data_IF_079613672779
#
_entry.id   IF_079613672779
#
_cell.length_a   1.000
_cell.length_b   1.000
_cell.length_c   1.000
_cell.angle_alpha   90.00
_cell.angle_beta   90.00
_cell.angle_gamma   90.00
#
_symmetry.space_group_name_H-M   'P 1'
#
loop_
_entity.id
_entity.type
_entity.pdbx_description
1 polymer ?
#
# COMPACT_ATOMS: atom_id res chain seq x y z
N UNK A 1 -0.09 24.76 10.14
CA UNK A 1 0.70 25.28 8.34
C UNK A 1 2.03 25.19 8.78
N UNK A 2 2.77 24.92 8.08
CA UNK A 2 3.85 24.66 7.37
C UNK A 2 5.12 25.31 6.11
N UNK A 3 4.75 26.50 6.60
CA UNK A 3 5.53 27.48 5.66
C UNK A 3 5.76 28.68 5.65
N UNK A 4 6.45 29.38 4.76
CA UNK A 4 6.57 30.98 5.11
C UNK A 4 6.10 31.72 4.45
N UNK A 5 4.77 32.14 4.96
CA UNK A 5 3.89 33.24 4.01
C UNK A 5 4.04 34.93 4.06
N UNK A 6 3.86 35.48 3.11
CA UNK A 6 4.15 36.47 2.73
C UNK A 6 2.87 37.20 2.82
N UNK A 7 2.94 38.30 4.16
CA UNK A 7 1.44 38.85 4.57
C UNK A 7 1.17 39.80 3.42
N UNK A 8 1.51 40.68 2.85
CA UNK A 8 1.64 41.71 1.28
C UNK A 8 1.27 41.04 0.56
N UNK A 9 1.22 39.70 0.16
CA UNK A 9 0.58 39.30 -1.07
C UNK A 9 -0.30 38.05 -0.50
N UNK A 10 -0.37 37.49 0.22
CA UNK A 10 -1.08 36.49 0.66
C UNK A 10 -0.82 35.37 0.30
N UNK A 11 0.67 34.89 -0.66
CA UNK A 11 0.79 34.16 -1.29
C UNK A 11 2.05 33.11 0.06
N UNK A 12 1.92 31.89 0.10
CA UNK A 12 2.80 31.10 1.17
C UNK A 12 3.50 29.97 0.24
N UNK A 13 4.80 30.06 0.94
CA UNK A 13 5.81 28.84 0.63
C UNK A 13 5.98 28.02 1.27
N UNK A 14 5.73 26.63 1.17
CA UNK A 14 5.42 25.24 2.03
C UNK A 14 6.78 25.06 1.59
N UNK A 15 7.02 24.11 2.72
CA UNK A 15 8.04 23.34 3.55
C UNK A 15 8.12 22.03 2.49
N UNK A 16 9.16 21.22 2.56
CA UNK A 16 8.59 20.07 1.71
C UNK A 16 7.75 19.48 2.38
N UNK A 17 7.32 18.51 1.11
CA UNK A 17 6.04 17.50 1.81
C UNK A 17 5.11 18.33 2.02
N UNK A 18 4.22 19.46 1.87
CA UNK A 18 3.31 20.40 2.33
C UNK A 18 2.97 21.29 1.46
N UNK A 19 1.49 21.25 1.16
CA UNK A 19 1.04 22.31 0.11
C UNK A 19 -0.22 22.38 0.15
N UNK A 20 -1.03 23.26 -0.49
CA UNK A 20 -2.28 24.02 -0.45
C UNK A 20 -1.81 25.79 0.25
N UNK A 21 -2.83 26.31 0.18
CA UNK A 21 -2.53 28.02 -0.14
C UNK A 21 -1.93 28.12 1.25
N UNK A 22 -2.06 27.73 2.21
CA UNK A 22 -1.46 28.21 3.76
C UNK A 22 -0.94 26.84 4.28
N UNK A 23 -0.25 26.21 3.09
CA UNK A 23 0.52 24.92 3.52
C UNK A 23 -0.19 24.15 4.41
N UNK A 24 -1.27 23.57 4.72
CA UNK A 24 -2.01 23.35 5.52
C UNK A 24 -2.27 21.39 5.00
N UNK A 25 -1.74 21.51 3.83
CA UNK A 25 -2.32 19.87 3.44
C UNK A 25 -0.80 19.15 3.17
N UNK A 26 -0.50 17.89 3.98
CA UNK A 26 0.57 16.99 3.89
C UNK A 26 0.32 16.49 1.94
N UNK A 27 1.56 16.73 1.43
CA UNK A 27 1.73 16.33 -0.03
C UNK A 27 2.29 15.21 0.34
N UNK A 28 2.13 14.32 -0.82
CA UNK A 28 3.18 12.98 -1.38
C UNK A 28 4.52 12.99 -1.16
N UNK A 29 5.20 12.56 -0.60
CA UNK A 29 6.65 12.76 -0.48
C UNK A 29 7.21 12.15 -2.03
N UNK A 30 8.36 13.03 -2.43
CA UNK A 30 8.73 12.93 -4.47
C UNK A 30 7.42 12.72 -5.07
N UNK A 31 6.88 13.04 -5.05
CA UNK A 31 5.08 13.12 -5.72
C UNK A 31 5.01 11.32 -6.18
N UNK A 32 5.23 10.64 -5.36
CA UNK A 32 4.97 9.34 -5.75
C UNK A 32 6.21 9.13 -6.66
N UNK A 33 7.41 9.45 -6.55
CA UNK A 33 8.38 8.74 -7.37
C UNK A 33 8.09 8.69 -8.69
N UNK A 34 6.79 9.15 -9.64
CA UNK A 34 6.18 8.95 -11.01
C UNK A 34 6.08 7.38 -11.39
N UNK A 35 5.95 6.90 -9.94
CA UNK A 35 5.60 5.27 -9.84
C UNK A 35 4.44 4.81 -9.22
N UNK A 36 3.56 6.12 -8.94
CA UNK A 36 2.09 6.04 -8.19
C UNK A 36 1.36 7.34 -8.21
N UNK A 37 0.43 7.71 -7.82
CA UNK A 37 -0.86 8.63 -7.48
C UNK A 37 -0.99 9.13 -6.46
N UNK A 38 -0.57 10.22 -6.15
CA UNK A 38 -0.94 10.72 -4.87
C UNK A 38 -2.61 10.82 -4.88
N UNK A 39 -2.98 10.20 -3.65
CA UNK A 39 -4.37 10.60 -3.10
C UNK A 39 -4.81 10.98 -1.72
N UNK A 40 -5.57 11.55 -1.71
CA UNK A 40 -6.27 11.62 -0.21
C UNK A 40 -6.56 10.60 0.35
N UNK A 41 -6.80 10.85 2.08
CA UNK A 41 -7.34 9.69 3.08
C UNK A 41 -8.62 9.34 2.69
N UNK A 42 -9.50 10.34 2.25
CA UNK A 42 -10.78 9.61 1.92
C UNK A 42 -10.70 8.93 0.30
N UNK A 43 -9.86 8.90 -0.38
CA UNK A 43 -10.20 8.21 -1.67
C UNK A 43 -9.36 7.06 -1.50
N UNK A 44 -8.18 7.12 -0.31
CA UNK A 44 -7.30 5.98 -0.35
C UNK A 44 -8.16 4.94 0.55
N UNK A 45 -8.97 5.19 1.35
CA UNK A 45 -10.17 3.84 2.76
C UNK A 45 -10.77 3.33 0.98
N UNK A 46 -11.04 3.90 0.29
CA UNK A 46 -11.96 2.77 -0.93
C UNK A 46 -10.97 2.06 -1.80
N UNK A 47 -9.96 2.80 -1.52
CA UNK A 47 -9.27 2.06 -3.00
C UNK A 47 -7.98 0.61 -2.69
N UNK A 48 -8.84 -0.06 -3.02
CA UNK A 48 -8.50 -1.84 -3.29
C UNK A 48 -7.06 -2.00 -3.36
N UNK A 49 -6.72 -1.48 -4.34
CA UNK A 49 -5.02 -2.05 -5.26
C UNK A 49 -4.33 -1.63 -4.13
N UNK A 50 -4.62 -0.27 -3.52
CA UNK A 50 -3.53 0.37 -2.17
C UNK A 50 -3.73 -0.93 -1.51
N UNK A 51 -4.75 -1.39 -0.93
CA UNK A 51 -4.39 -2.22 0.75
C UNK A 51 -5.50 -3.57 0.09
N UNK A 52 -5.00 -4.79 -0.63
CA UNK A 52 -6.10 -5.98 -1.32
C UNK A 52 -6.30 -6.48 0.31
N UNK A 53 -5.42 -6.83 1.56
CA UNK A 53 -5.89 -7.36 2.44
C UNK A 53 -7.10 -6.81 3.00
N UNK A 54 -7.29 -5.23 3.16
CA UNK A 54 -8.35 -4.57 3.82
C UNK A 54 -9.62 -4.25 3.05
N UNK A 55 -10.54 -4.59 4.02
CA UNK A 55 -11.88 -4.81 3.33
C UNK A 55 -11.97 -3.01 3.22
N UNK A 56 -12.83 -2.68 1.98
CA UNK A 56 -13.30 -1.40 1.32
C UNK A 56 -13.82 -0.35 2.53
N UNK A 57 -13.34 0.22 3.02
CA UNK A 57 -13.65 1.13 3.97
C UNK A 57 -14.08 2.80 3.62
N UNK A 58 -14.66 3.77 4.33
CA UNK A 58 -14.92 4.74 3.99
C UNK A 58 -14.54 5.99 4.94
N UNK A 59 -13.61 6.72 4.72
CA UNK A 59 -13.34 7.57 5.68
C UNK A 59 -14.47 9.32 5.69
N UNK A 60 -15.60 9.12 6.07
CA UNK A 60 -16.26 10.01 6.18
C UNK A 60 -17.08 10.25 7.87
N UNK A 61 -17.39 11.47 7.71
CA UNK A 61 -18.26 12.14 9.64
C UNK A 61 -19.74 10.94 9.34
N UNK A 62 -19.90 11.59 10.63
CA UNK A 62 -21.68 11.21 10.56
C UNK A 62 -22.47 11.69 10.05
N UNK A 63 -23.54 10.87 9.51
CA UNK A 63 -24.74 11.70 8.71
C UNK A 63 -24.24 12.48 7.51
N UNK A 64 -23.62 11.73 6.45
CA UNK A 64 -22.81 12.14 5.65
C UNK A 64 -22.46 13.86 5.70
N UNK A 65 -21.81 13.64 7.07
CA UNK A 65 -20.77 15.14 7.07
C UNK A 65 -19.46 14.68 6.99
N UNK A 66 -18.54 16.06 6.23
CA UNK A 66 -17.46 16.05 6.10
C UNK A 66 -16.21 15.85 7.28
N UNK A 67 -15.96 14.78 7.28
CA UNK A 67 -14.51 15.15 8.46
C UNK A 67 -13.50 16.02 7.90
N UNK A 68 -13.48 17.08 8.92
CA UNK A 68 -12.34 18.17 8.64
C UNK A 68 -11.19 17.74 7.97
N UNK A 69 -10.31 16.48 7.80
CA UNK A 69 -9.23 15.79 7.92
C UNK A 69 -9.17 14.69 6.19
N UNK A 70 -10.40 14.90 5.84
CA UNK A 70 -10.73 13.83 5.01
C UNK A 70 -9.51 14.16 3.45
N UNK A 71 -9.38 15.44 3.42
CA UNK A 71 -8.41 15.90 2.22
C UNK A 71 -7.18 16.56 2.67
N UNK A 72 -6.82 16.69 3.56
CA UNK A 72 -5.83 16.94 4.74
C UNK A 72 -4.32 16.14 4.50
N UNK A 73 -4.18 15.16 4.39
CA UNK A 73 -3.59 13.93 4.46
C UNK A 73 -3.52 12.84 3.14
N UNK A 74 -2.18 13.09 2.66
CA UNK A 74 -2.36 12.36 1.01
C UNK A 74 -1.36 11.16 1.57
N UNK A 75 -1.52 10.28 0.86
CA UNK A 75 -0.85 8.95 0.58
C UNK A 75 -0.40 8.75 -0.72
N UNK A 76 0.68 7.76 -1.08
CA UNK A 76 0.88 7.08 -2.34
C UNK A 76 0.04 6.11 -2.72
N UNK A 77 -0.79 5.85 -3.68
CA UNK A 77 -0.82 4.15 -4.18
C UNK A 77 -0.30 3.93 -5.38
N UNK A 78 0.59 3.28 -5.44
CA UNK A 78 1.72 3.01 -6.05
C UNK A 78 1.14 1.59 -7.66
N UNK A 79 1.95 1.79 -8.79
CA UNK A 79 1.90 1.40 -9.98
C UNK A 79 2.21 0.21 -9.79
N UNK A 80 1.47 -0.82 -11.00
CA UNK A 80 2.27 -2.37 -10.77
C UNK A 80 1.84 -2.36 -12.21
N UNK A 81 2.33 -3.38 -13.33
CA UNK A 81 2.03 -3.89 -14.11
C UNK A 81 1.97 -5.67 -14.19
N UNK A 82 1.50 -5.63 -12.73
CA UNK A 82 0.89 -7.37 -12.91
C UNK A 82 -0.88 -6.93 -11.86
N UNK A 83 -1.31 -8.05 -11.70
CA UNK A 83 -2.50 -7.71 -10.70
C UNK A 83 -2.45 -7.80 -9.89
N UNK A 84 -3.05 -6.74 -8.70
CA UNK A 84 -3.26 -6.60 -7.21
C UNK A 84 -4.38 -7.16 -7.00
N UNK A 85 -4.04 -8.38 -6.11
CA UNK A 85 -5.81 -8.70 -5.16
C UNK A 85 -5.23 -10.07 -4.84
N UNK A 86 -6.63 -10.94 -4.53
CA UNK A 86 -6.93 -12.39 -3.75
C UNK A 86 -6.94 -12.95 -5.11
N UNK A 87 -7.67 -13.02 -6.34
CA UNK A 87 -7.50 -14.27 -7.21
C UNK A 87 -6.37 -14.42 -7.48
N UNK A 88 -6.60 -15.87 -8.13
CA UNK A 88 -5.58 -16.74 -8.84
C UNK A 88 -5.48 -16.36 -9.67
N UNK A 89 -3.58 -16.18 -9.38
CA UNK A 89 -2.81 -15.41 -10.73
C UNK A 89 -2.42 -13.95 -10.79
N UNK A 90 -3.01 -13.63 -8.99
CA UNK A 90 -2.78 -12.07 -8.91
C UNK A 90 -1.88 -12.07 -7.53
N UNK A 91 -1.05 -10.85 -7.19
CA UNK A 91 -0.24 -10.65 -6.31
C UNK A 91 -0.66 -9.79 -5.10
N UNK A 92 0.02 -10.29 -4.21
CA UNK A 92 -1.06 -8.99 -2.79
C UNK A 92 -0.14 -7.87 -2.41
N UNK A 93 1.13 -7.89 -3.43
CA UNK A 93 1.60 -6.43 -3.66
C UNK A 93 2.05 -5.89 -4.90
N UNK A 94 2.08 -4.76 -4.86
CA UNK A 94 2.56 -3.83 -6.51
C UNK A 94 3.78 -4.24 -7.06
N UNK A 95 4.29 -3.99 -7.68
CA UNK A 95 5.60 -3.92 -8.48
C UNK A 95 6.32 -2.74 -7.40
N UNK A 96 5.61 -1.72 -7.75
CA UNK A 96 6.44 -0.20 -6.47
C UNK A 96 5.87 -0.11 -5.45
N UNK A 97 6.48 -0.37 -4.43
CA UNK A 97 6.40 0.02 -3.21
C UNK A 97 7.21 1.09 -2.54
N UNK A 98 6.39 1.28 -0.92
CA UNK A 98 7.20 2.45 -0.10
C UNK A 98 6.31 3.73 0.33
N UNK A 99 6.70 4.69 1.01
CA UNK A 99 6.03 5.48 1.22
C UNK A 99 5.72 6.50 0.22
N UNK A 100 6.77 6.61 -1.11
CA UNK A 100 6.79 7.36 -2.01
C UNK A 100 6.55 6.54 -3.37
N UNK A 101 6.57 5.36 -3.40
CA UNK A 101 6.66 4.50 -4.27
C UNK A 101 8.18 4.69 -5.04
N UNK A 102 9.26 4.96 -4.43
CA UNK A 102 10.60 4.63 -5.20
C UNK A 102 11.62 3.02 -4.92
N UNK A 103 10.48 1.85 -4.06
CA UNK A 103 11.29 0.89 -4.38
C UNK A 103 10.46 -0.27 -5.18
N UNK A 104 11.31 -1.20 -6.04
CA UNK A 104 10.62 -1.71 -6.66
C UNK A 104 10.70 -3.42 -6.56
N UNK A 105 9.79 -3.68 -6.18
CA UNK A 105 9.58 -5.81 -5.89
C UNK A 105 10.01 -5.99 -7.10
N UNK A 106 11.16 -7.20 -7.05
CA UNK A 106 11.66 -8.16 -8.31
C UNK A 106 10.64 -8.87 -8.38
N UNK A 107 9.90 -9.43 -9.49
CA UNK A 107 9.16 -10.71 -10.36
C UNK A 107 9.42 -12.03 -9.23
N UNK A 108 8.84 -12.10 -8.38
CA UNK A 108 8.77 -13.41 -7.66
C UNK A 108 8.01 -14.49 -8.75
N UNK A 109 8.99 -15.62 -8.11
CA UNK A 109 8.55 -16.79 -8.64
C UNK A 109 8.55 -18.11 -7.79
N UNK A 110 9.04 -19.47 -8.86
CA UNK A 110 9.28 -20.66 -8.32
C UNK A 110 10.91 -20.66 -7.44
N UNK A 111 11.51 -21.14 -6.79
CA UNK A 111 12.69 -21.22 -6.37
C UNK A 111 13.31 -22.41 -7.37
N UNK A 112 14.06 -22.05 -7.94
CA UNK A 112 14.78 -22.94 -8.57
C UNK A 112 15.11 -24.00 -7.84
N UNK A 113 15.80 -23.17 -6.43
CA UNK A 113 17.29 -24.17 -5.72
C UNK A 113 15.68 -25.30 -4.60
N UNK A 114 14.58 -25.40 -4.94
CA UNK A 114 13.91 -26.13 -4.25
C UNK A 114 13.27 -27.08 -4.61
N UNK A 115 12.78 -28.34 -4.49
CA UNK A 115 12.39 -29.58 -5.06
C UNK A 115 10.18 -29.33 -5.49
N UNK A 116 9.92 -28.64 -4.75
CA UNK A 116 8.35 -28.14 -4.37
C UNK A 116 8.43 -26.44 -4.93
N UNK A 117 7.37 -26.83 -5.44
CA UNK A 117 6.65 -25.15 -6.04
C UNK A 117 6.16 -24.51 -5.47
N UNK A 118 6.87 -23.43 -4.64
CA UNK A 118 6.36 -22.42 -3.67
C UNK A 118 5.19 -21.65 -4.29
N UNK A 119 5.01 -21.69 -5.51
CA UNK A 119 4.09 -20.56 -5.87
C UNK A 119 2.66 -21.81 -6.37
N UNK A 120 2.55 -22.99 -5.96
CA UNK A 120 1.46 -23.84 -6.12
C UNK A 120 1.09 -23.77 -4.48
N UNK A 121 -0.02 -23.34 -4.14
CA UNK A 121 -0.68 -23.18 -2.44
C UNK A 121 -2.16 -23.99 -2.44
N UNK A 122 -2.13 -24.76 -3.78
CA UNK A 122 -3.67 -25.59 -4.04
C UNK A 122 -3.61 -26.77 -2.56
N UNK A 123 -4.65 -26.91 -2.14
CA UNK A 123 -4.77 -27.81 -0.72
C UNK A 123 -3.54 -27.07 0.32
N UNK A 124 -2.92 -26.73 0.07
CA UNK A 124 -2.04 -25.96 1.48
C UNK A 124 -2.66 -25.24 2.91
N UNK A 125 -2.55 -25.58 4.21
CA UNK A 125 -3.19 -24.91 4.79
C UNK A 125 -2.10 -24.10 5.76
N UNK A 126 -1.97 -22.55 5.92
CA UNK A 126 -0.98 -21.72 6.91
C UNK A 126 -0.79 -22.93 7.95
N UNK A 127 -0.15 -22.56 8.89
CA UNK A 127 0.47 -23.34 10.57
C UNK A 127 -0.28 -22.11 11.35
N UNK A 128 -0.86 -21.30 10.91
CA UNK A 128 -0.92 -19.88 11.70
C UNK A 128 -2.63 -19.93 11.47
N UNK A 129 -3.09 -20.04 12.53
CA UNK A 129 -4.34 -20.29 12.82
C UNK A 129 -5.17 -18.81 12.89
N UNK A 130 -5.67 -17.75 12.21
CA UNK A 130 -6.39 -17.09 12.70
C UNK A 130 -7.95 -17.41 12.88
N UNK A 131 -8.62 -16.95 13.56
CA UNK A 131 -10.20 -17.84 14.01
C UNK A 131 -11.14 -16.52 13.13
N UNK A 132 -11.88 -16.72 12.39
CA UNK A 132 -12.80 -15.94 12.30
C UNK A 132 -14.01 -16.73 11.52
N UNK A 133 -15.36 -16.65 12.04
CA UNK A 133 -16.33 -17.34 12.03
C UNK A 133 -17.44 -17.77 10.47
N UNK A 134 -16.78 -18.90 10.56
CA UNK A 134 -17.53 -19.88 9.70
C UNK A 134 -18.28 -19.23 8.26
N UNK A 135 -17.76 -19.24 7.26
CA UNK A 135 -18.51 -19.67 5.60
C UNK A 135 -17.77 -18.57 4.78
N UNK A 136 -17.13 -19.76 4.32
CA UNK A 136 -15.99 -19.35 2.92
C UNK A 136 -14.58 -18.79 3.72
N UNK A 137 -13.48 -19.13 4.13
CA UNK A 137 -12.19 -18.74 4.32
C UNK A 137 -11.50 -17.33 4.65
N UNK A 138 -12.64 -16.72 5.44
CA UNK A 138 -12.29 -15.53 6.25
C UNK A 138 -11.36 -15.79 7.47
N UNK A 139 -10.19 -15.48 7.11
CA UNK A 139 -9.33 -14.52 7.93
C UNK A 139 -8.27 -14.38 7.24
N UNK A 140 -7.75 -12.83 7.56
CA UNK A 140 -6.64 -12.30 7.70
C UNK A 140 -5.63 -13.03 8.53
N UNK A 141 -4.85 -12.88 7.72
CA UNK A 141 -3.22 -13.71 8.62
C UNK A 141 -2.89 -15.16 8.70
N UNK A 142 -3.17 -15.60 7.17
CA UNK A 142 -0.99 -16.55 6.98
C UNK A 142 -0.29 -15.48 6.30
N UNK A 143 -0.02 -14.62 7.35
CA UNK A 143 1.41 -14.03 6.64
C UNK A 143 1.92 -15.49 6.15
N UNK A 144 2.12 -15.70 4.70
CA UNK A 144 3.30 -15.86 4.09
C UNK A 144 3.62 -14.51 3.95
N UNK A 145 4.24 -13.93 4.78
CA UNK A 145 5.68 -13.44 4.59
C UNK A 145 6.59 -14.35 4.05
N UNK A 146 6.86 -14.80 2.70
CA UNK A 146 8.38 -15.68 2.71
C UNK A 146 9.39 -15.10 3.42
N UNK A 147 8.82 -14.77 4.59
CA UNK A 147 10.12 -14.52 6.03
C UNK A 147 10.25 -15.46 7.25
N UNK A 148 9.96 -16.03 7.37
CA UNK A 148 9.77 -16.86 8.64
C UNK A 148 9.92 -19.11 8.44
N UNK A 149 10.03 -19.26 7.38
CA UNK A 149 10.68 -20.40 7.19
C UNK A 149 11.82 -20.22 7.26
N UNK A 150 12.42 -20.96 7.97
CA UNK A 150 13.93 -20.80 8.74
C UNK A 150 14.40 -21.91 7.44
N UNK A 151 13.54 -22.63 6.52
CA UNK A 151 14.34 -23.55 5.34
C UNK A 151 13.78 -22.97 4.16
N UNK A 152 13.02 -21.97 3.77
CA UNK A 152 12.88 -21.70 2.47
C UNK A 152 14.23 -20.12 2.21
N UNK A 153 14.27 -20.03 1.29
CA UNK A 153 15.24 -18.93 0.80
C UNK A 153 14.20 -17.75 0.57
N UNK A 154 14.23 -16.71 1.43
CA UNK A 154 13.61 -15.77 1.39
C UNK A 154 14.61 -15.07 0.27
N UNK A 155 13.54 -15.49 -1.34
CA UNK A 155 14.02 -14.24 -1.93
C UNK A 155 13.12 -13.00 -1.34
N UNK A 156 14.35 -12.04 -0.67
CA UNK A 156 13.77 -11.50 -0.12
C UNK A 156 13.32 -10.25 -0.91
N UNK A 157 12.62 -9.57 -0.66
CA UNK A 157 11.72 -7.70 -0.72
C UNK A 157 12.81 -7.17 -0.74
N UNK A 158 14.21 -7.65 -1.55
CA UNK A 158 15.64 -6.69 -1.60
C UNK A 158 14.96 -6.06 -2.90
N UNK A 159 15.13 -4.35 -2.36
CA UNK A 159 14.97 -3.45 -4.27
C UNK A 159 15.61 -4.10 -4.95
N UNK A 160 14.57 -4.26 -6.14
CA UNK A 160 15.85 -4.86 -7.48
C UNK A 160 16.49 -3.54 -8.14
N UNK A 161 18.10 -3.51 -8.01
CA UNK A 161 18.84 -2.55 -7.75
C UNK A 161 18.55 -2.07 -9.64
N UNK A 162 19.19 -1.08 -9.83
CA UNK A 162 19.12 -0.55 -11.17
C UNK A 162 19.39 -1.60 -12.49
#
# INVERSE_FOLDING_TARGET
NKGICDRDSGECECFDGFTGAACERSGCPDDCSDHGRCVNMKALAVTSDALPLSNVTTYSGEDDTVTWDEEMIFGCVCDSKWEVGLGAGQTQEPEWFGPDCSLRHCPSGDDPSTDVDETDCFNVTSSSVYLGTAGRATTQQAYVNVSQDTTVSTAGSNPCSP
#
